data_IF_819410884931
#
_entry.id   IF_819410884931
#
_cell.length_a   1.000
_cell.length_b   1.000
_cell.length_c   1.000
_cell.angle_alpha   90.00
_cell.angle_beta   90.00
_cell.angle_gamma   90.00
#
_symmetry.space_group_name_H-M   'P 1'
#
loop_
_entity.id
_entity.type
_entity.pdbx_description
1 polymer ?
#
# COMPACT_ATOMS: atom_id res chain seq x y z
N UNK A 1 65.40 -54.76 22.66
CA UNK A 1 63.97 -55.21 23.01
C UNK A 1 63.28 -54.69 23.78
N UNK A 2 62.25 -53.63 23.75
CA UNK A 2 60.64 -53.88 24.65
C UNK A 2 60.12 -52.33 24.13
N UNK A 3 58.77 -51.87 24.23
CA UNK A 3 57.93 -51.41 22.93
C UNK A 3 57.86 -49.84 23.90
N UNK A 4 57.79 -48.99 22.82
CA UNK A 4 57.79 -47.73 23.53
C UNK A 4 55.91 -47.88 23.04
N UNK A 5 55.76 -47.27 24.51
CA UNK A 5 54.07 -47.24 24.47
C UNK A 5 52.86 -45.83 24.51
N UNK A 6 52.38 -45.75 23.38
CA UNK A 6 50.86 -44.98 22.72
C UNK A 6 50.20 -44.41 23.66
N UNK A 7 50.42 -43.48 24.57
CA UNK A 7 48.86 -42.65 25.30
C UNK A 7 47.81 -42.07 24.21
N UNK A 8 47.13 -42.08 23.46
CA UNK A 8 46.22 -41.79 22.56
C UNK A 8 45.28 -40.46 23.61
N UNK A 9 45.33 -39.39 23.62
CA UNK A 9 44.30 -38.20 24.23
C UNK A 9 42.84 -39.07 23.95
N UNK A 10 41.92 -39.63 24.70
CA UNK A 10 40.56 -40.02 24.61
C UNK A 10 40.24 -38.89 25.90
N UNK A 11 39.71 -37.87 25.08
CA UNK A 11 38.90 -36.65 25.68
C UNK A 11 38.51 -35.38 24.95
N UNK A 12 37.91 -35.90 23.80
CA UNK A 12 37.65 -34.35 22.82
C UNK A 12 36.40 -35.18 22.29
N UNK A 13 35.68 -36.12 22.38
CA UNK A 13 34.52 -36.53 21.53
C UNK A 13 33.11 -36.49 22.25
N UNK A 14 33.11 -35.91 23.39
CA UNK A 14 31.92 -35.09 24.20
C UNK A 14 31.15 -34.64 23.85
N UNK A 15 31.65 -33.68 23.57
CA UNK A 15 30.86 -32.01 23.76
C UNK A 15 30.19 -31.65 21.91
N UNK A 16 30.46 -32.30 21.02
CA UNK A 16 30.11 -31.39 19.67
C UNK A 16 28.60 -32.49 19.51
N UNK A 17 28.83 -33.96 19.89
CA UNK A 17 27.26 -34.41 19.33
C UNK A 17 25.93 -33.93 20.42
N UNK A 18 26.12 -33.37 21.59
CA UNK A 18 25.10 -32.33 22.38
C UNK A 18 24.71 -31.42 21.22
N UNK A 19 25.45 -30.35 20.58
CA UNK A 19 25.51 -29.22 20.13
C UNK A 19 24.59 -29.73 18.93
N UNK A 20 24.84 -30.39 17.93
CA UNK A 20 24.34 -30.64 16.46
C UNK A 20 22.68 -31.87 16.80
N UNK A 21 22.57 -31.99 17.76
CA UNK A 21 21.28 -32.88 18.29
C UNK A 21 20.43 -31.31 19.22
N UNK A 22 20.75 -30.67 19.14
CA UNK A 22 20.34 -29.00 19.50
C UNK A 22 19.81 -28.44 18.21
N UNK A 23 20.94 -28.18 17.27
CA UNK A 23 20.66 -27.93 16.12
C UNK A 23 19.25 -28.41 15.28
N UNK A 24 19.37 -29.93 15.78
CA UNK A 24 18.48 -30.53 14.49
C UNK A 24 17.02 -30.63 15.09
N UNK A 25 16.68 -30.36 16.57
CA UNK A 25 15.52 -29.98 17.27
C UNK A 25 14.95 -28.64 17.18
N UNK A 26 15.89 -27.45 16.88
CA UNK A 26 15.55 -26.45 15.77
C UNK A 26 15.16 -26.37 14.68
N UNK A 27 15.31 -27.05 13.68
CA UNK A 27 14.88 -27.43 12.37
C UNK A 27 13.75 -28.08 12.23
N UNK A 28 13.41 -28.68 13.19
CA UNK A 28 11.90 -29.71 13.22
C UNK A 28 10.63 -28.50 13.94
N UNK A 29 11.11 -27.54 14.50
CA UNK A 29 10.12 -26.39 15.10
C UNK A 29 9.93 -25.65 13.47
N UNK A 30 9.67 -26.44 12.23
CA UNK A 30 8.80 -25.54 11.21
C UNK A 30 8.03 -24.55 12.05
N UNK A 31 8.75 -23.29 12.49
CA UNK A 31 7.76 -22.24 13.02
C UNK A 31 6.82 -22.02 11.70
N UNK A 32 5.31 -21.66 11.48
CA UNK A 32 4.61 -21.74 10.84
C UNK A 32 4.84 -20.62 10.92
N UNK A 33 5.73 -19.03 10.44
CA UNK A 33 5.84 -17.71 10.87
C UNK A 33 4.05 -17.57 10.54
N UNK A 34 3.38 -17.70 10.92
CA UNK A 34 1.96 -16.87 11.27
C UNK A 34 2.50 -15.74 9.79
N UNK A 35 1.62 -15.81 8.42
CA UNK A 35 1.46 -14.91 7.87
C UNK A 35 1.23 -13.53 8.93
N UNK A 36 2.05 -12.36 9.40
CA UNK A 36 1.25 -11.53 10.15
C UNK A 36 1.38 -10.54 8.75
N UNK A 37 -0.59 -10.54 8.50
CA UNK A 37 -1.32 -10.06 7.32
C UNK A 37 -1.18 -8.81 7.71
N UNK A 38 -0.44 -7.88 7.10
CA UNK A 38 -0.45 -6.43 7.34
C UNK A 38 -2.02 -6.03 7.06
N UNK A 39 -2.44 -5.82 7.48
CA UNK A 39 -4.33 -5.45 7.44
C UNK A 39 -3.98 -4.06 7.24
N UNK A 40 -4.84 -3.56 5.97
CA UNK A 40 -4.77 -2.36 5.21
C UNK A 40 -5.11 -1.54 6.15
N UNK A 41 -4.79 -0.91 6.84
CA UNK A 41 -4.92 0.27 8.04
C UNK A 41 -4.43 1.64 8.02
N UNK A 42 -5.13 2.53 8.17
CA UNK A 42 -5.12 4.15 8.62
C UNK A 42 -4.94 4.32 9.79
N UNK A 43 -4.22 5.11 10.63
CA UNK A 43 -5.12 5.78 11.91
C UNK A 43 -6.12 6.60 11.79
N UNK A 44 -7.10 6.92 12.71
CA UNK A 44 -8.03 8.05 12.41
C UNK A 44 -7.57 9.45 12.65
N UNK A 45 -6.51 9.34 13.37
CA UNK A 45 -5.24 10.43 13.41
C UNK A 45 -5.01 11.28 11.95
N UNK A 46 -4.79 10.42 11.23
CA UNK A 46 -4.15 10.49 10.00
C UNK A 46 -5.35 11.31 9.31
N UNK A 47 -6.80 11.19 9.70
CA UNK A 47 -7.35 12.54 8.53
C UNK A 47 -7.96 13.21 9.66
N UNK A 48 -7.48 13.59 10.78
CA UNK A 48 -7.84 14.29 11.80
C UNK A 48 -6.90 15.70 11.93
N UNK A 49 -7.11 16.18 10.52
CA UNK A 49 -5.91 16.86 10.45
C UNK A 49 -6.76 18.21 9.41
N UNK A 50 -7.87 19.08 10.54
CA UNK A 50 -8.52 20.12 9.68
C UNK A 50 -8.31 20.83 8.13
N UNK A 51 -6.73 21.55 8.79
CA UNK A 51 -5.91 22.16 7.74
C UNK A 51 -5.48 21.34 6.40
N UNK A 52 -5.08 20.38 6.21
CA UNK A 52 -4.93 19.23 4.80
C UNK A 52 -6.30 19.06 4.20
N UNK A 53 -7.25 18.54 5.32
CA UNK A 53 -8.39 18.00 4.84
C UNK A 53 -9.10 19.17 3.86
N UNK A 54 -9.14 20.20 4.24
CA UNK A 54 -9.56 21.40 3.31
C UNK A 54 -8.79 21.56 2.43
N UNK A 55 -7.70 21.73 2.12
CA UNK A 55 -6.37 21.89 1.51
C UNK A 55 -6.38 21.16 0.26
N UNK A 56 -6.91 19.74 0.73
CA UNK A 56 -7.48 18.66 -0.30
C UNK A 56 -8.87 19.06 -1.13
N UNK A 57 -9.77 19.52 -0.38
CA UNK A 57 -10.92 19.26 -0.79
C UNK A 57 -10.79 20.95 -1.85
N UNK A 58 -9.80 22.03 -1.66
CA UNK A 58 -9.81 22.75 -2.24
C UNK A 58 -9.13 23.05 -3.66
N UNK A 59 -7.94 21.94 -3.62
CA UNK A 59 -7.46 21.39 -5.15
C UNK A 59 -8.21 20.49 -6.05
N UNK A 60 -9.55 19.65 -4.74
CA UNK A 60 -10.13 18.87 -5.93
C UNK A 60 -11.83 20.23 -6.62
N UNK A 61 -11.75 21.15 -5.50
CA UNK A 61 -12.77 21.88 -6.21
C UNK A 61 -11.73 22.75 -7.52
N UNK A 62 -10.81 23.16 -7.35
CA UNK A 62 -10.21 24.13 -8.63
C UNK A 62 -9.76 23.08 -9.93
N UNK A 63 -9.36 22.02 -9.68
CA UNK A 63 -9.44 21.19 -10.75
C UNK A 63 -10.54 20.60 -11.46
N UNK A 64 -11.72 20.39 -10.76
CA UNK A 64 -13.44 20.15 -11.18
C UNK A 64 -13.52 21.88 -11.87
N UNK A 65 -13.46 23.06 -11.53
CA UNK A 65 -13.42 23.78 -12.49
C UNK A 65 -12.88 24.29 -13.56
N UNK A 66 -11.74 23.26 -14.18
CA UNK A 66 -10.77 22.97 -15.33
C UNK A 66 -11.47 21.18 -15.20
N UNK A 67 -12.21 20.50 -15.42
CA UNK A 67 -13.09 19.54 -15.59
C UNK A 67 -14.10 19.79 -16.22
N UNK A 68 -14.26 19.94 -17.82
CA UNK A 68 -15.17 19.67 -18.56
C UNK A 68 -16.29 18.81 -19.03
N UNK A 69 -15.51 17.54 -18.50
CA UNK A 69 -16.59 16.05 -18.97
C UNK A 69 -17.24 15.68 -17.69
N UNK A 70 -18.35 16.05 -17.82
CA UNK A 70 -19.82 15.80 -16.75
C UNK A 70 -20.19 14.46 -16.75
N UNK A 71 -19.93 13.62 -17.79
CA UNK A 71 -20.49 12.19 -18.01
C UNK A 71 -19.54 11.29 -17.67
N UNK A 72 -18.48 11.68 -17.41
CA UNK A 72 -17.76 10.41 -16.87
C UNK A 72 -16.95 10.94 -15.08
N UNK A 73 -17.45 9.75 -14.27
CA UNK A 73 -16.87 9.71 -12.99
C UNK A 73 -15.60 8.89 -12.58
N UNK A 74 -14.90 8.86 -12.17
CA UNK A 74 -13.82 8.02 -12.10
C UNK A 74 -13.68 6.51 -10.45
N UNK A 75 -14.05 7.60 -9.26
CA UNK A 75 -14.08 7.38 -7.88
C UNK A 75 -15.77 7.15 -7.54
N UNK A 76 -16.17 6.05 -7.95
CA UNK A 76 -17.62 5.92 -7.47
C UNK A 76 -18.13 4.00 -7.37
N UNK A 77 -19.23 3.94 -7.43
CA UNK A 77 -19.78 2.28 -7.12
C UNK A 77 -19.05 1.39 -8.01
N UNK A 78 -18.77 1.90 -9.25
CA UNK A 78 -18.19 0.77 -10.38
C UNK A 78 -16.49 0.46 -9.83
N UNK A 79 -16.12 1.27 -8.99
CA UNK A 79 -14.90 0.81 -8.61
C UNK A 79 -14.53 0.00 -7.36
N UNK A 80 -15.97 -0.10 -6.90
CA UNK A 80 -15.93 -1.38 -5.36
C UNK A 80 -17.05 -2.21 -6.12
N UNK A 81 -17.33 -2.55 -7.22
CA UNK A 81 -18.17 -3.82 -7.56
C UNK A 81 -17.69 -4.50 -7.37
N UNK A 82 -18.12 -5.77 -6.44
CA UNK A 82 -17.56 -7.09 -6.26
C UNK A 82 -16.54 -6.95 -5.49
N UNK A 83 -16.36 -5.91 -4.77
CA UNK A 83 -15.06 -5.87 -3.79
C UNK A 83 -15.73 -6.08 -2.34
N UNK A 84 -15.15 -6.89 -1.83
CA UNK A 84 -15.43 -7.44 -0.06
C UNK A 84 -15.05 -5.99 0.89
N UNK A 85 -16.25 -5.49 1.41
CA UNK A 85 -15.47 -4.48 2.41
C UNK A 85 -14.25 -4.49 3.31
N UNK A 86 -14.10 -5.74 3.63
CA UNK A 86 -12.06 -6.18 4.30
C UNK A 86 -11.29 -5.96 3.12
N UNK A 87 -11.63 -5.92 2.01
CA UNK A 87 -10.28 -5.26 0.77
C UNK A 87 -10.49 -4.30 0.40
N UNK A 88 -11.26 -3.26 0.52
CA UNK A 88 -11.61 -1.67 -0.05
C UNK A 88 -10.62 -0.91 0.29
N UNK A 89 -9.78 -1.15 1.74
CA UNK A 89 -8.37 -0.11 2.14
C UNK A 89 -7.48 -0.89 1.05
N UNK A 90 -7.62 -2.15 0.48
CA UNK A 90 -6.35 -2.57 -0.33
C UNK A 90 -6.57 -1.84 -1.57
N UNK A 91 -7.98 -2.03 -2.21
CA UNK A 91 -8.47 -1.12 -3.22
C UNK A 91 -7.55 0.14 -3.48
N UNK A 92 -8.04 0.99 -2.42
CA UNK A 92 -7.62 2.67 -2.34
C UNK A 92 -6.66 2.92 -2.08
N UNK A 93 -5.57 1.94 -1.25
CA UNK A 93 -3.88 1.77 -1.30
C UNK A 93 -3.75 2.24 -3.32
N UNK A 94 -4.40 1.10 -4.19
CA UNK A 94 -3.68 0.87 -5.36
C UNK A 94 -4.32 1.53 -6.19
N UNK A 95 -5.24 2.80 -5.82
CA UNK A 95 -5.93 3.91 -6.42
C UNK A 95 -5.06 4.82 -6.15
N UNK A 96 -4.73 5.52 -4.94
CA UNK A 96 -3.89 6.31 -4.18
C UNK A 96 -2.81 6.59 -4.75
N UNK A 97 -2.08 5.17 -4.68
CA UNK A 97 -0.62 4.86 -5.64
C UNK A 97 -0.51 5.62 -6.84
N UNK A 98 -1.52 4.69 -7.95
CA UNK A 98 -1.48 5.39 -8.89
C UNK A 98 -2.41 6.94 -9.46
N UNK A 99 -3.03 7.67 -8.65
CA UNK A 99 -2.99 8.90 -8.61
C UNK A 99 -1.72 9.77 -8.12
N UNK A 100 -1.10 9.47 -7.36
CA UNK A 100 0.16 9.76 -6.76
C UNK A 100 1.01 9.83 -8.14
N UNK A 101 1.60 8.58 -8.36
CA UNK A 101 2.99 8.49 -9.18
C UNK A 101 2.44 8.73 -10.83
N UNK A 102 1.28 8.84 -11.55
CA UNK A 102 0.36 8.95 -12.36
C UNK A 102 -0.31 10.10 -13.17
N UNK A 103 -0.65 10.80 -11.82
CA UNK A 103 -1.44 11.97 -12.26
C UNK A 103 -0.50 13.08 -10.88
N UNK A 104 -0.86 13.08 -10.13
CA UNK A 104 0.16 14.11 -9.19
C UNK A 104 1.24 14.75 -9.12
N UNK A 105 1.99 13.68 -9.91
CA UNK A 105 3.75 14.01 -9.40
C UNK A 105 3.93 14.51 -10.71
N UNK A 106 3.00 14.23 -12.27
CA UNK A 106 3.36 14.91 -13.33
C UNK A 106 2.64 16.04 -13.33
N UNK A 107 1.41 16.76 -12.64
CA UNK A 107 1.03 18.04 -12.70
C UNK A 107 0.90 18.53 -11.69
N UNK A 108 2.00 18.32 -10.75
CA UNK A 108 2.82 18.88 -9.77
C UNK A 108 2.91 20.43 -10.31
N UNK A 109 3.27 20.86 -11.11
CA UNK A 109 3.77 22.64 -11.34
C UNK A 109 2.16 23.26 -11.46
N UNK A 110 0.88 22.20 -11.11
CA UNK A 110 -0.51 23.14 -11.48
C UNK A 110 -1.18 23.26 -10.10
N UNK A 111 -1.95 24.07 -10.19
CA UNK A 111 -3.45 24.04 -8.93
C UNK A 111 -2.35 24.65 -7.69
N UNK A 112 -1.11 25.43 -7.83
CA UNK A 112 -0.87 25.66 -6.73
C UNK A 112 -1.77 27.13 -5.77
N UNK A 113 -1.33 26.91 -4.40
CA UNK A 113 -0.22 26.50 -3.64
C UNK A 113 -0.93 24.86 -3.07
N UNK A 114 -2.35 24.43 -3.48
CA UNK A 114 -2.62 23.64 -2.85
C UNK A 114 -1.90 22.06 -3.40
N UNK A 115 -1.62 22.18 -4.32
CA UNK A 115 -0.55 20.91 -4.81
C UNK A 115 0.99 21.01 -4.05
N UNK A 116 1.51 21.54 -3.92
CA UNK A 116 2.44 21.78 -2.99
C UNK A 116 2.08 21.28 -1.72
N UNK A 117 1.02 21.47 -1.21
CA UNK A 117 0.65 20.78 0.55
C UNK A 117 0.67 19.19 0.75
N UNK A 118 -1.05 18.90 -0.62
CA UNK A 118 -1.47 18.18 -0.49
C UNK A 118 -0.70 16.51 -1.23
N UNK A 119 0.09 16.76 -2.00
CA UNK A 119 0.89 15.67 -2.79
C UNK A 119 1.83 15.10 -1.83
N UNK A 120 2.67 15.65 -0.90
CA UNK A 120 3.38 15.20 0.12
C UNK A 120 2.45 14.24 1.13
N UNK A 121 1.38 14.90 2.14
CA UNK A 121 0.36 14.27 2.63
C UNK A 121 -0.18 13.10 2.22
N UNK A 122 -0.40 12.41 0.73
CA UNK A 122 -1.00 11.59 0.10
C UNK A 122 0.12 10.68 -0.11
N UNK A 123 1.24 11.26 -0.02
CA UNK A 123 2.68 10.32 -0.25
C UNK A 123 2.90 9.63 1.05
N UNK A 124 2.73 10.29 2.24
CA UNK A 124 2.79 9.88 3.67
C UNK A 124 1.66 8.32 3.96
N UNK A 125 0.28 8.93 3.52
CA UNK A 125 -0.76 8.20 3.13
C UNK A 125 -0.32 7.00 2.50
N UNK A 126 0.45 6.97 1.28
CA UNK A 126 0.62 5.65 0.49
C UNK A 126 2.07 4.86 1.42
N UNK A 127 2.29 5.47 1.76
CA UNK A 127 3.73 4.66 2.35
C UNK A 127 3.22 4.19 3.61
N UNK A 128 2.41 5.05 4.61
CA UNK A 128 2.08 3.78 5.13
C UNK A 128 1.49 2.61 5.16
N UNK A 129 0.70 2.58 3.74
CA UNK A 129 -0.09 1.31 2.97
C UNK A 129 0.87 0.94 2.56
N UNK A 130 2.29 0.79 2.13
CA UNK A 130 2.83 0.58 1.64
C UNK A 130 3.37 -1.40 1.47
N UNK A 131 3.43 -1.63 2.97
CA UNK A 131 3.67 -2.90 3.72
C UNK A 131 2.35 -3.66 3.49
N UNK A 132 1.39 -2.69 3.62
CA UNK A 132 -0.29 -4.27 3.26
C UNK A 132 -0.10 -5.16 2.07
N UNK A 133 -1.04 -5.66 2.46
CA UNK A 133 -1.19 -6.74 1.52
C UNK A 133 -2.93 -7.89 1.96
N UNK A 134 -3.29 -8.00 0.61
CA UNK A 134 -4.37 -8.94 1.01
C UNK A 134 -4.24 -10.55 0.62
N UNK A 135 -4.86 -11.85 1.92
CA UNK A 135 -4.62 -12.79 1.54
C UNK A 135 -5.32 -13.85 0.57
N UNK A 136 -6.60 -12.84 -0.10
CA UNK A 136 -7.41 -13.10 -1.20
C UNK A 136 -6.72 -13.25 -2.39
N UNK A 137 -7.08 -14.05 -3.63
CA UNK A 137 -6.67 -13.59 -4.87
C UNK A 137 -7.01 -11.84 -5.37
N UNK A 138 -6.53 -11.18 -5.93
CA UNK A 138 -6.14 -9.80 -6.05
C UNK A 138 -7.22 -9.60 -7.75
N UNK A 139 -7.60 -10.49 -8.35
CA UNK A 139 -7.48 -10.41 -9.80
C UNK A 139 -8.87 -9.18 -10.12
N UNK A 140 -10.05 -9.23 -8.88
CA UNK A 140 -11.36 -8.45 -9.35
C UNK A 140 -10.82 -6.78 -8.60
N UNK A 141 -10.00 -6.79 -8.05
CA UNK A 141 -9.28 -5.44 -7.50
C UNK A 141 -8.52 -4.92 -8.59
N UNK A 142 -7.58 -5.50 -9.01
CA UNK A 142 -6.58 -4.88 -10.17
C UNK A 142 -7.71 -4.93 -11.49
N UNK A 143 -8.98 -5.58 -11.91
CA UNK A 143 -9.34 -5.35 -12.71
C UNK A 143 -10.18 -4.23 -12.92
N UNK A 144 -11.04 -3.45 -11.48
CA UNK A 144 -11.30 -2.31 -10.91
C UNK A 144 -10.35 -1.15 -11.05
N UNK A 145 -9.10 -1.32 -10.70
CA UNK A 145 -8.04 -0.05 -10.53
C UNK A 145 -7.76 0.12 -11.89
N UNK A 146 -7.63 -1.21 -12.94
CA UNK A 146 -7.17 -1.39 -14.18
C UNK A 146 -8.17 -0.30 -15.27
N UNK A 147 -9.54 -0.92 -14.69
CA UNK A 147 -10.28 0.35 -15.35
C UNK A 147 -10.37 1.63 -15.06
N UNK A 148 -10.40 1.88 -14.15
CA UNK A 148 -10.16 3.90 -13.49
C UNK A 148 -8.47 3.82 -14.28
N UNK A 149 -7.35 3.44 -14.32
CA UNK A 149 -6.36 3.33 -15.03
C UNK A 149 -6.61 3.66 -16.59
N UNK A 150 -7.23 2.60 -17.45
CA UNK A 150 -7.63 3.05 -18.54
C UNK A 150 -8.83 4.20 -19.62
N UNK A 151 -9.29 4.81 -17.99
CA UNK A 151 -10.48 5.41 -18.37
C UNK A 151 -9.86 6.88 -18.05
N UNK A 152 -8.89 6.87 -16.97
CA UNK A 152 -7.70 8.16 -16.97
C UNK A 152 -7.27 8.47 -18.24
N UNK A 153 -5.95 7.29 -18.55
CA UNK A 153 -5.38 7.33 -20.11
C UNK A 153 -6.03 7.24 -21.08
N UNK A 154 -7.05 7.36 -21.47
CA UNK A 154 -7.90 7.33 -22.36
C UNK A 154 -8.64 8.85 -22.45
N UNK A 155 -8.75 9.51 -21.43
CA UNK A 155 -9.15 11.29 -21.26
C UNK A 155 -7.91 12.24 -21.64
N UNK A 156 -6.63 11.16 -21.06
CA UNK A 156 -5.57 12.19 -21.47
C UNK A 156 -5.35 13.25 -20.22
N UNK A 157 -4.99 14.37 -20.63
CA UNK A 157 -4.79 15.42 -19.64
C UNK A 157 -6.13 15.41 -19.39
N UNK A 158 -6.87 15.63 -19.98
CA UNK A 158 -8.49 15.95 -19.19
C UNK A 158 -8.84 14.80 -18.60
N UNK A 159 -8.01 13.36 -18.40
CA UNK A 159 -7.91 12.56 -17.89
C UNK A 159 -7.73 12.81 -16.04
N UNK A 160 -6.25 13.18 -16.53
CA UNK A 160 -5.70 13.65 -15.00
C UNK A 160 -6.17 14.81 -14.20
N UNK A 161 -6.63 15.69 -15.01
CA UNK A 161 -7.80 17.15 -14.34
C UNK A 161 -8.50 16.41 -13.69
N UNK A 162 -9.19 15.84 -14.13
CA UNK A 162 -10.65 14.68 -13.40
C UNK A 162 -9.85 13.97 -12.21
N UNK A 163 -9.14 13.16 -12.60
CA UNK A 163 -8.16 12.36 -11.37
C UNK A 163 -8.11 13.51 -9.82
N UNK A 164 -7.48 14.70 -10.39
CA UNK A 164 -7.39 15.69 -8.85
C UNK A 164 -9.08 16.47 -8.60
N UNK A 165 -9.81 16.47 -9.44
CA UNK A 165 -10.89 17.07 -9.17
C UNK A 165 -11.50 15.95 -8.58
N UNK A 166 -11.49 14.92 -8.59
CA UNK A 166 -11.92 13.71 -7.83
C UNK A 166 -11.52 13.60 -6.49
N UNK A 167 -10.21 14.30 -6.53
CA UNK A 167 -9.73 14.02 -4.65
C UNK A 167 -9.98 13.79 -3.59
N UNK A 168 -11.52 14.99 -3.39
CA UNK A 168 -12.17 14.99 -2.28
C UNK A 168 -12.92 13.81 -2.37
N UNK A 169 -13.41 12.88 -3.52
CA UNK A 169 -13.66 11.71 -3.20
C UNK A 169 -12.88 10.52 -2.96
N UNK A 170 -11.51 10.56 -3.70
CA UNK A 170 -11.00 9.89 -2.98
C UNK A 170 -10.30 9.44 -1.56
N UNK A 171 -9.97 10.91 -0.89
CA UNK A 171 -9.75 10.87 0.47
C UNK A 171 -10.94 10.59 1.41
N UNK A 172 -12.16 10.93 0.96
CA UNK A 172 -13.00 10.47 2.02
C UNK A 172 -13.39 8.51 1.87
N UNK A 173 -13.30 7.91 -0.07
CA UNK A 173 -12.81 6.47 0.00
C UNK A 173 -12.01 6.11 0.95
N UNK A 174 -10.50 6.40 1.19
CA UNK A 174 -9.59 6.09 1.70
C UNK A 174 -9.77 6.35 3.05
N UNK A 175 -10.17 7.45 3.54
CA UNK A 175 -10.26 7.22 5.14
C UNK A 175 -11.78 6.07 5.22
N UNK A 176 -12.90 6.25 4.42
CA UNK A 176 -13.76 5.29 4.95
C UNK A 176 -13.76 3.38 4.76
N UNK A 177 -12.76 3.75 3.92
CA UNK A 177 -12.02 2.29 3.86
C UNK A 177 -10.86 1.75 4.63
N UNK A 178 -10.20 2.35 5.09
CA UNK A 178 -9.28 2.10 5.72
C UNK A 178 -8.94 2.39 7.52
N UNK A 179 -9.70 2.82 8.22
CA UNK A 179 -9.87 3.03 9.60
C UNK A 179 -10.56 1.81 10.20
#
# INVERSE_FOLDING_TARGET
MAALQKCVNSSLMGTLASSCLLLLALWVQGGAAVPIGSHCRLNHSDFQQPYITNRTFMLAEEASLADNNTDVRLIGDKLFHGVNVRERCYLMKEVLNFTLEEVLLPQSHRFQPYMQEVVPFLAKLSNRLSQCRIESDEQHIQRNVQMLKDTVKKLGENGEIKAIGELSLLFIALRNACI
#
